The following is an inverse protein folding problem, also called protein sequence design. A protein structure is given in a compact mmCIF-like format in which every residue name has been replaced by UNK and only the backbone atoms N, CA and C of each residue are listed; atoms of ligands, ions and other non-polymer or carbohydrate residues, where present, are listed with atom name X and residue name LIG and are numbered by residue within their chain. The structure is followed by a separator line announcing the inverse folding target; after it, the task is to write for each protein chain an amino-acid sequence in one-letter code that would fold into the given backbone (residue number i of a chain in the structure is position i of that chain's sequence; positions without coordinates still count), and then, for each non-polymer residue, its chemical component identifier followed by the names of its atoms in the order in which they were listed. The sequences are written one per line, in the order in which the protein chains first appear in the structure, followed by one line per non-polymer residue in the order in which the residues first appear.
data_IF_846521922739
#
_entry.id   IF_846521922739
#
_cell.length_a   1.000
_cell.length_b   1.000
_cell.length_c   1.000
_cell.angle_alpha   90.00
_cell.angle_beta   90.00
_cell.angle_gamma   90.00
#
_symmetry.space_group_name_H-M   'P 1'
#
loop_
_entity.id
_entity.type
_entity.pdbx_description
1 polymer ?
#
# COMPACT_ATOMS: atom_id res chain seq x y z
N UNK A 1 -12.23 0.11 19.21
CA UNK A 1 -11.85 -0.35 17.97
C UNK A 1 -10.66 -1.48 18.01
N UNK A 2 -11.13 -2.41 17.43
CA UNK A 2 -9.86 -3.75 17.56
C UNK A 2 -9.26 -3.64 16.28
N UNK A 3 -8.18 -2.67 16.34
CA UNK A 3 -7.21 -2.88 14.79
C UNK A 3 -5.64 -3.76 15.19
N UNK A 4 -5.60 -4.88 14.27
CA UNK A 4 -4.92 -5.86 14.13
C UNK A 4 -3.67 -5.36 13.27
N UNK A 5 -2.72 -5.49 13.49
CA UNK A 5 -1.39 -4.66 13.01
C UNK A 5 -0.37 -6.09 12.64
N UNK A 6 -0.09 -6.39 11.57
CA UNK A 6 0.58 -7.63 10.94
C UNK A 6 1.43 -7.64 9.59
N UNK A 7 2.51 -8.07 9.46
CA UNK A 7 2.93 -8.66 7.92
C UNK A 7 1.76 -9.09 7.27
N UNK A 8 1.87 -8.47 6.32
CA UNK A 8 1.25 -8.74 4.86
C UNK A 8 1.20 -9.86 4.29
N UNK A 9 0.32 -10.97 4.27
CA UNK A 9 0.36 -12.18 3.22
C UNK A 9 0.25 -11.86 1.48
N UNK A 10 0.36 -12.62 0.58
CA UNK A 10 -0.20 -12.51 -0.58
C UNK A 10 -1.62 -12.65 -0.71
N UNK A 11 -2.44 -13.05 0.39
CA UNK A 11 -3.78 -13.03 0.31
C UNK A 11 -4.48 -11.40 0.54
N UNK A 12 -3.73 -10.93 1.22
CA UNK A 12 -3.94 -9.21 1.34
C UNK A 12 -4.15 -8.21 0.10
N UNK A 13 -3.13 -9.15 -0.66
CA UNK A 13 -3.18 -8.49 -2.01
C UNK A 13 -4.53 -7.23 -2.46
N UNK A 14 -5.67 -8.30 -2.57
CA UNK A 14 -7.03 -7.40 -3.04
C UNK A 14 -7.26 -6.39 -2.02
N UNK A 15 -7.10 -6.47 -0.82
CA UNK A 15 -7.47 -5.62 0.37
C UNK A 15 -6.09 -4.41 0.43
N UNK A 16 -5.22 -4.49 0.39
CA UNK A 16 -4.18 -3.39 0.13
C UNK A 16 -4.78 -3.15 -1.63
N UNK A 17 -4.82 -3.42 -2.36
CA UNK A 17 -5.45 -2.50 -3.61
C UNK A 17 -6.68 -1.82 -3.38
N UNK A 18 -7.84 -2.71 -2.50
CA UNK A 18 -8.77 -1.20 -2.44
C UNK A 18 -7.98 -0.44 -1.78
N UNK A 19 -7.26 -0.47 -0.46
CA UNK A 19 -6.88 0.91 0.35
C UNK A 19 -6.52 2.30 -0.57
N UNK A 20 -5.57 1.59 -1.45
CA UNK A 20 -5.22 2.67 -2.77
C UNK A 20 -6.09 3.34 -3.38
N UNK A 21 -6.52 2.50 -4.25
CA UNK A 21 -8.24 2.48 -4.84
C UNK A 21 -8.81 3.62 -4.17
N UNK A 22 -9.24 3.71 -2.99
CA UNK A 22 -9.84 4.14 -2.25
C UNK A 22 -9.82 5.99 -2.51
N UNK A 23 -8.51 6.34 -2.80
CA UNK A 23 -8.00 7.15 -3.12
C UNK A 23 -8.33 8.28 -4.34
N UNK A 24 -8.40 7.55 -5.22
CA UNK A 24 -8.50 7.88 -6.72
C UNK A 24 -9.69 8.42 -6.21
N UNK A 25 -10.34 9.84 -7.20
CA UNK A 25 -12.09 10.26 -6.96
C UNK A 25 -12.38 9.67 -8.61
N UNK A 26 -11.37 9.70 -9.43
CA UNK A 26 -11.72 9.73 -10.71
C UNK A 26 -10.92 9.05 -11.84
N UNK A 27 -11.69 7.82 -12.29
CA UNK A 27 -10.72 6.51 -13.10
C UNK A 27 -10.95 7.79 -14.56
N UNK A 28 -9.24 7.47 -15.36
CA UNK A 28 -9.32 7.74 -16.67
C UNK A 28 -8.00 7.06 -17.79
N UNK A 29 -8.36 7.66 -19.25
CA UNK A 29 -7.59 6.68 -20.16
C UNK A 29 -7.10 7.57 -20.74
N UNK A 30 -6.33 7.50 -21.25
CA UNK A 30 -5.64 8.32 -22.73
C UNK A 30 -5.94 7.61 -23.88
N UNK A 31 -6.51 8.62 -24.53
CA UNK A 31 -7.44 8.29 -25.96
C UNK A 31 -6.54 9.37 -26.74
N UNK A 32 -5.90 8.82 -27.80
CA UNK A 32 -5.90 10.35 -28.58
C UNK A 32 -4.54 11.23 -28.00
N UNK A 33 -4.29 11.02 -27.10
CA UNK A 33 -3.37 11.99 -25.72
C UNK A 33 -4.12 13.12 -25.31
N UNK A 34 -5.49 12.48 -25.46
CA UNK A 34 -6.49 13.25 -24.38
C UNK A 34 -7.24 12.59 -23.23
N UNK A 35 -7.21 12.97 -22.05
CA UNK A 35 -7.78 12.20 -20.67
C UNK A 35 -9.31 12.31 -20.99
N UNK A 36 -9.87 10.98 -21.10
CA UNK A 36 -11.24 10.38 -21.13
C UNK A 36 -10.95 9.46 -19.73
N UNK A 37 -12.43 10.13 -19.06
CA UNK A 37 -12.84 9.80 -18.00
C UNK A 37 -13.11 8.02 -18.20
N UNK A 38 -13.35 7.35 -17.30
CA UNK A 38 -13.21 5.66 -17.51
C UNK A 38 -13.87 4.98 -16.59
N UNK A 39 -14.12 3.91 -16.55
CA UNK A 39 -14.43 2.98 -15.05
C UNK A 39 -12.84 2.12 -14.78
N UNK A 40 -12.74 1.94 -13.00
CA UNK A 40 -11.63 1.20 -13.45
C UNK A 40 -11.58 -0.22 -13.90
N UNK A 41 -12.77 -1.02 -14.48
CA UNK A 41 -13.41 -2.24 -14.43
C UNK A 41 -12.86 -1.86 -16.35
N UNK A 42 -12.66 -0.89 -16.89
CA UNK A 42 -13.19 -0.09 -18.46
C UNK A 42 -11.09 -0.07 -18.88
N UNK A 43 -10.14 0.09 -17.44
CA UNK A 43 -8.66 0.78 -17.68
C UNK A 43 -8.21 -1.12 -17.71
N UNK A 44 -6.90 -0.87 -18.43
CA UNK A 44 -5.71 -1.95 -18.71
C UNK A 44 -5.15 -2.29 -17.29
N UNK A 45 -4.50 -3.07 -17.34
CA UNK A 45 -3.31 -2.94 -16.17
C UNK A 45 -2.42 -1.72 -16.11
N UNK A 46 -1.59 -1.88 -17.36
CA UNK A 46 -0.65 -0.39 -17.21
C UNK A 46 -1.40 0.74 -17.12
N UNK A 47 -2.83 1.24 -17.16
CA UNK A 47 -3.98 2.22 -17.91
C UNK A 47 -3.86 2.45 -16.21
N UNK A 48 -4.56 1.42 -15.23
CA UNK A 48 -4.59 1.43 -14.08
C UNK A 48 -2.96 1.62 -13.16
N UNK A 49 -1.91 0.83 -13.21
CA UNK A 49 -0.61 1.62 -12.51
C UNK A 49 -0.92 2.77 -13.13
N UNK A 50 -0.63 3.69 -13.99
CA UNK A 50 -0.70 4.88 -14.41
C UNK A 50 -1.58 5.92 -13.02
N UNK A 51 -2.09 5.54 -12.52
CA UNK A 51 -2.94 6.16 -11.52
C UNK A 51 -2.00 6.37 -10.03
N UNK A 52 -0.99 5.28 -9.66
CA UNK A 52 -0.69 5.12 -8.70
C UNK A 52 0.36 4.22 -8.04
N UNK A 53 0.88 3.64 -9.46
CA UNK A 53 1.92 2.69 -9.45
C UNK A 53 1.06 1.20 -9.20
N UNK A 54 1.90 0.13 -8.19
CA UNK A 54 1.87 -1.13 -8.38
C UNK A 54 0.54 -1.32 -7.63
N UNK A 55 0.31 -1.10 -6.70
CA UNK A 55 -0.86 -1.27 -5.36
C UNK A 55 -2.36 -0.54 -6.64
N UNK A 56 -2.49 -0.32 -7.53
CA UNK A 56 -3.73 -0.24 -8.43
C UNK A 56 -4.22 -1.32 -9.16
N UNK A 57 -3.57 -2.07 -8.62
CA UNK A 57 -4.23 -3.88 -9.48
C UNK A 57 -3.92 -4.53 -8.64
N UNK A 58 -4.53 -5.77 -8.81
CA UNK A 58 -3.97 -6.95 -7.67
C UNK A 58 -3.12 -7.85 -8.46
N UNK A 59 -3.15 -7.80 -9.78
CA UNK A 59 -2.07 -8.55 -10.66
C UNK A 59 -0.40 -7.63 -9.88
N UNK A 60 -0.33 -6.14 -10.17
CA UNK A 60 0.76 -5.66 -10.20
C UNK A 60 1.27 -5.87 -8.53
N UNK A 61 0.07 -5.12 -7.41
CA UNK A 61 0.34 -5.39 -6.08
C UNK A 61 0.73 -6.88 -5.50
N UNK A 62 0.51 -7.87 -6.25
CA UNK A 62 1.08 -9.23 -5.75
C UNK A 62 2.57 -9.66 -6.51
N UNK A 63 2.77 -8.79 -7.60
CA UNK A 63 3.96 -8.75 -7.87
C UNK A 63 4.90 -8.60 -6.74
N UNK A 64 4.40 -6.54 -6.81
CA UNK A 64 5.15 -6.02 -6.10
C UNK A 64 5.37 -6.40 -4.65
N UNK A 65 4.59 -6.85 -4.13
CA UNK A 65 4.56 -7.66 -2.65
C UNK A 65 5.01 -8.71 -2.23
N UNK A 66 5.70 -9.70 -3.41
CA UNK A 66 6.47 -10.78 -3.54
C UNK A 66 7.62 -10.42 -3.51
N UNK A 67 8.13 -9.27 -3.91
CA UNK A 67 9.75 -8.68 -4.47
C UNK A 67 9.81 -7.94 -2.85
N UNK A 68 9.01 -7.15 -2.33
CA UNK A 68 9.17 -6.58 -0.91
C UNK A 68 9.32 -7.71 0.18
N UNK A 69 8.63 -9.03 -0.01
CA UNK A 69 8.81 -10.27 0.89
C UNK A 69 9.50 -10.66 0.87
N UNK A 70 10.27 -11.13 -0.58
CA UNK A 70 11.34 -12.04 -0.83
C UNK A 70 12.20 -10.90 -0.74
N UNK A 71 12.56 -9.61 -0.94
CA UNK A 71 13.84 -8.99 -0.18
C UNK A 71 14.06 -8.52 1.32
N UNK A 72 13.02 -9.68 2.22
CA UNK A 72 13.59 -9.17 3.61
C UNK A 72 12.85 -8.16 3.96
N UNK A 73 11.78 -7.32 3.26
CA UNK A 73 11.67 -5.93 3.79
C UNK A 73 9.94 -6.47 4.60
N UNK A 74 9.43 -5.19 5.26
CA UNK A 74 8.53 -5.19 6.48
C UNK A 74 7.08 -4.51 5.83
N UNK A 75 6.20 -5.08 4.26
CA UNK A 75 5.03 -4.42 4.47
C UNK A 75 4.34 -5.28 5.49
N UNK A 76 3.46 -4.08 5.55
CA UNK A 76 1.93 -4.47 7.14
C UNK A 76 0.96 -3.70 6.56
N UNK A 77 0.11 -4.29 7.28
CA UNK A 77 -1.62 -3.88 6.89
C UNK A 77 -1.95 -3.83 8.59
N UNK A 78 -3.15 -2.65 8.24
CA UNK A 78 -4.06 -2.84 9.70
C UNK A 78 -5.55 -3.12 9.12
N UNK A 79 -5.65 -4.31 9.90
CA UNK A 79 -6.76 -4.79 9.47
C UNK A 79 -7.75 -4.63 10.71
N UNK A 80 -8.81 -4.81 10.35
CA UNK A 80 -10.25 -4.14 10.67
C UNK A 80 -11.05 -4.91 10.81
N UNK A 81 -11.86 -5.70 11.77
CA UNK A 81 -13.15 -6.76 11.47
C UNK A 81 -12.80 -7.77 10.24
N UNK A 82 -11.86 -8.40 9.74
CA UNK A 82 -11.34 -8.86 8.71
C UNK A 82 -10.94 -8.24 7.62
N UNK A 83 -11.37 -7.03 7.45
CA UNK A 83 -10.46 -6.18 6.14
C UNK A 83 -9.85 -5.43 6.58
N UNK A 84 -8.63 -5.37 5.47
CA UNK A 84 -7.57 -4.92 5.31
C UNK A 84 -8.20 -3.22 4.82
N UNK A 85 -7.80 -2.26 6.30
CA UNK A 85 -8.16 -0.87 6.24
C UNK A 85 -7.01 0.15 6.00
N UNK A 86 -5.53 -0.75 6.17
CA UNK A 86 -4.28 0.71 5.55
C UNK A 86 -3.19 -0.27 5.56
N UNK A 87 -2.19 0.19 5.16
CA UNK A 87 -0.90 -0.53 4.77
C UNK A 87 0.10 0.81 4.92
N UNK A 88 1.16 -0.35 5.05
CA UNK A 88 2.24 1.10 5.33
C UNK A 88 3.57 -0.23 4.78
N UNK A 89 4.61 0.32 4.11
CA UNK A 89 5.66 -0.30 3.85
C UNK A 89 7.05 0.20 4.28
N UNK A 90 7.96 -1.02 4.94
CA UNK A 90 9.58 -0.57 5.82
C UNK A 90 10.43 -1.17 5.15
N UNK A 91 11.43 -0.55 4.71
CA UNK A 91 12.52 -0.76 4.01
C UNK A 91 13.52 -0.65 5.18
N UNK A 92 14.45 -1.63 5.80
CA UNK A 92 15.53 -1.62 6.76
C UNK A 92 16.47 -1.63 5.68
N UNK A 93 17.26 -0.35 6.18
CA UNK A 93 18.62 -1.00 5.56
C UNK A 93 20.25 -0.24 6.25
N UNK A 94 21.20 -0.18 5.93
CA UNK A 94 22.38 0.63 6.64
C UNK A 94 22.95 1.25 5.45
N UNK A 95 22.88 2.71 5.79
CA UNK A 95 23.68 3.49 4.96
C UNK A 95 24.84 3.36 5.62
N UNK A 96 25.59 4.03 4.83
CA UNK A 96 27.43 3.94 4.98
C UNK A 96 27.53 5.19 5.56
N UNK A 97 26.78 6.11 5.94
CA UNK A 97 27.09 7.55 6.14
C UNK A 97 26.40 7.71 7.81
N UNK A 98 26.43 8.46 8.39
CA UNK A 98 25.95 9.39 9.75
C UNK A 98 25.00 8.36 9.94
N UNK A 99 24.24 7.93 9.30
CA UNK A 99 23.04 7.60 9.47
C UNK A 99 22.86 6.09 9.96
N UNK A 100 23.70 5.11 9.21
CA UNK A 100 23.77 4.14 9.76
C UNK A 100 22.44 2.57 9.52
N UNK A 101 21.84 2.12 10.32
CA UNK A 101 21.07 1.55 10.52
C UNK A 101 19.68 2.27 10.08
N UNK A 102 18.59 2.01 9.00
CA UNK A 102 17.54 2.87 8.62
C UNK A 102 16.27 2.25 8.50
N UNK A 103 15.41 2.94 9.05
CA UNK A 103 13.87 2.17 8.81
C UNK A 103 13.07 3.19 7.78
N UNK A 104 13.14 3.25 6.86
CA UNK A 104 12.46 4.09 5.83
C UNK A 104 10.91 3.75 5.53
N UNK A 105 10.15 4.35 5.62
CA UNK A 105 9.04 4.57 5.21
C UNK A 105 8.64 4.86 3.91
N UNK A 106 8.03 3.89 2.72
CA UNK A 106 7.84 4.38 1.34
C UNK A 106 6.17 4.59 1.08
N UNK A 107 5.97 3.87 1.84
CA UNK A 107 4.07 3.95 1.86
C UNK A 107 3.63 3.83 3.39
N UNK A 108 2.57 4.32 3.06
CA UNK A 108 1.51 4.90 4.26
C UNK A 108 0.23 5.41 4.17
N UNK A 109 -0.73 4.40 3.68
CA UNK A 109 -1.77 4.63 3.46
C UNK A 109 -3.10 4.06 4.34
N UNK A 110 -3.91 4.50 4.59
CA UNK A 110 -5.20 4.21 5.39
C UNK A 110 -6.56 4.47 4.15
N UNK A 111 -7.38 3.63 3.87
CA UNK A 111 -8.76 3.69 3.28
C UNK A 111 -9.27 5.00 3.30
N UNK A 112 -9.99 5.43 2.62
CA UNK A 112 -10.45 7.03 2.90
C UNK A 112 -11.48 7.15 4.09
N UNK A 113 -12.72 5.90 3.90
CA UNK A 113 -13.11 5.47 4.70
C UNK A 113 -13.04 5.58 6.02
N UNK A 114 -11.64 5.20 6.32
CA UNK A 114 -11.08 4.13 7.75
C UNK A 114 -9.99 6.10 8.46
N UNK A 115 -10.09 6.77 7.85
CA UNK A 115 -9.29 7.54 8.16
C UNK A 115 -9.86 8.04 9.85
N UNK A 116 -8.79 9.46 10.43
CA UNK A 116 -8.70 9.79 10.99
C UNK A 116 -9.49 8.69 13.00
N UNK A 117 -9.96 7.95 12.67
CA UNK A 117 -10.02 6.62 13.36
C UNK A 117 -8.64 5.88 14.09
N UNK A 118 -7.68 6.78 14.21
CA UNK A 118 -6.42 5.84 14.60
C UNK A 118 -5.65 4.66 14.07
N UNK A 119 -5.77 4.85 13.05
CA UNK A 119 -5.21 3.06 12.15
C UNK A 119 -3.88 3.36 11.66
N UNK A 120 -3.63 4.70 11.30
CA UNK A 120 -2.44 5.37 10.53
C UNK A 120 -1.19 5.48 11.75
N UNK A 121 -2.06 6.14 13.30
CA UNK A 121 -0.81 5.66 14.27
C UNK A 121 -0.61 3.89 14.56
N UNK A 122 -1.81 3.33 14.76
CA UNK A 122 -1.47 1.81 14.38
C UNK A 122 -0.34 1.02 14.00
N UNK A 123 -0.29 1.64 12.33
CA UNK A 123 0.71 1.03 11.59
C UNK A 123 2.07 1.71 12.28
N UNK A 124 2.13 2.87 12.54
CA UNK A 124 3.68 3.51 12.97
C UNK A 124 4.09 2.96 14.19
N UNK A 125 3.03 2.51 14.98
CA UNK A 125 3.51 2.15 16.10
C UNK A 125 4.47 0.62 16.17
N UNK A 126 3.35 -0.21 14.96
CA UNK A 126 4.49 -1.18 14.68
C UNK A 126 5.20 -1.67 13.98
N UNK A 127 5.93 -0.71 13.44
CA UNK A 127 6.87 -0.16 12.24
C UNK A 127 7.80 0.08 13.17
N UNK A 128 7.68 0.86 14.20
CA UNK A 128 8.59 1.06 15.20
C UNK A 128 9.49 0.11 16.06
N UNK A 129 8.57 -0.88 16.28
CA UNK A 129 8.85 -1.90 16.74
C UNK A 129 9.93 -3.24 16.18
N UNK A 130 10.01 -3.04 14.29
CA UNK A 130 10.97 -3.29 13.80
C UNK A 130 12.25 -2.99 13.43
N UNK A 131 12.13 -1.40 14.02
CA UNK A 131 13.20 -0.31 13.50
C UNK A 131 14.03 -0.56 15.21
N UNK A 132 13.48 -1.68 16.33
CA UNK A 132 14.19 -1.25 17.64
C UNK A 132 14.96 -2.48 17.43
#
# INVERSE_FOLDING_TARGET
MNVHVRLVSLDDTRGITEVHCSDVDEWFKWVNGKRVEAEYEELSIEERFEHGGPWMSVETCAIHLNYVLTSGQYPLVAELEGKVVGELELYIGEERSVLGKTAFIDILVVHRDFRRRGIGRALIKEARKLAL
#
